data_IF_837935732394
#
_entry.id   IF_837935732394
#
_cell.length_a   1.000
_cell.length_b   1.000
_cell.length_c   1.000
_cell.angle_alpha   90.00
_cell.angle_beta   90.00
_cell.angle_gamma   90.00
#
_symmetry.space_group_name_H-M   'P 1'
#
loop_
_entity.id
_entity.type
_entity.pdbx_description
1 polymer ?
#
# COMPACT_ATOMS: atom_id res chain seq x y z
N UNK A 1 19.61 15.71 26.37
CA UNK A 1 20.19 14.94 27.14
C UNK A 1 19.67 13.94 26.57
N UNK A 2 20.10 12.32 26.85
CA UNK A 2 19.19 11.08 26.70
C UNK A 2 19.03 10.81 27.38
N UNK A 3 18.29 10.35 28.03
CA UNK A 3 17.81 9.43 29.21
C UNK A 3 17.50 7.83 28.81
N UNK A 4 18.00 6.85 29.74
CA UNK A 4 17.90 5.49 29.50
C UNK A 4 16.85 4.95 30.69
N UNK A 5 15.72 4.63 30.32
CA UNK A 5 14.70 4.57 31.36
C UNK A 5 14.72 2.60 31.51
N UNK A 6 15.97 2.66 32.36
CA UNK A 6 16.23 1.16 33.03
C UNK A 6 17.86 0.98 32.92
N UNK A 7 18.00 -0.04 33.06
CA UNK A 7 19.20 -0.99 33.01
C UNK A 7 19.81 -1.06 31.88
N UNK A 8 20.92 -0.99 31.06
CA UNK A 8 21.61 -1.20 29.78
C UNK A 8 22.06 -2.99 29.96
N UNK A 9 21.88 -3.82 29.65
CA UNK A 9 22.54 -4.96 29.70
C UNK A 9 22.74 -5.66 28.28
N UNK A 10 24.57 -6.04 27.94
CA UNK A 10 24.77 -6.43 26.87
C UNK A 10 24.43 -7.78 26.77
N UNK A 11 24.23 -8.39 26.01
CA UNK A 11 23.84 -9.48 25.70
C UNK A 11 24.35 -10.45 24.45
N UNK A 12 25.11 -11.20 24.50
CA UNK A 12 25.68 -11.84 23.08
C UNK A 12 24.93 -12.95 22.42
N UNK A 13 24.34 -12.40 20.99
CA UNK A 13 23.45 -12.98 20.24
C UNK A 13 23.95 -13.59 19.63
N UNK A 14 23.13 -14.36 18.48
CA UNK A 14 24.06 -15.34 16.94
C UNK A 14 24.56 -14.11 16.20
N UNK A 15 23.97 -12.96 16.39
CA UNK A 15 24.42 -11.85 15.18
C UNK A 15 24.96 -10.60 15.78
N UNK A 16 25.73 -11.16 17.00
CA UNK A 16 27.02 -10.17 17.86
C UNK A 16 26.34 -9.94 19.28
N UNK A 17 27.17 -8.64 19.69
CA UNK A 17 26.74 -8.24 20.83
C UNK A 17 25.40 -6.84 20.69
N UNK A 18 24.73 -7.37 21.39
CA UNK A 18 23.37 -6.37 21.39
C UNK A 18 23.16 -5.91 23.08
N UNK A 19 22.59 -4.80 23.07
CA UNK A 19 22.15 -3.90 24.01
C UNK A 19 21.03 -3.79 24.29
N UNK A 20 20.19 -4.45 25.56
CA UNK A 20 18.73 -4.16 25.98
C UNK A 20 18.83 -3.66 27.74
N UNK A 21 17.95 -2.54 26.90
CA UNK A 21 17.49 -1.88 28.08
C UNK A 21 16.09 -3.01 29.23
N UNK A 22 16.70 -3.49 30.19
CA UNK A 22 15.91 -3.93 31.04
C UNK A 22 14.91 -2.68 31.91
N UNK A 23 13.84 -3.28 32.68
CA UNK A 23 12.94 -2.49 33.36
C UNK A 23 14.18 -2.38 34.69
N UNK A 24 14.40 -1.07 35.58
CA UNK A 24 14.92 -1.48 36.95
C UNK A 24 13.90 -2.55 37.89
N UNK A 25 14.43 -2.95 38.48
CA UNK A 25 13.64 -3.62 39.21
C UNK A 25 13.24 -3.03 40.45
N UNK A 26 11.71 -3.21 41.36
CA UNK A 26 10.89 -2.36 41.83
C UNK A 26 10.35 -0.67 41.33
N UNK A 27 10.85 -0.22 40.13
CA UNK A 27 10.60 0.81 40.05
C UNK A 27 9.18 0.68 38.74
N UNK A 28 8.28 1.43 38.70
CA UNK A 28 7.15 1.23 37.74
C UNK A 28 7.61 2.21 36.84
N UNK A 29 7.53 1.45 35.00
CA UNK A 29 7.87 2.78 34.00
C UNK A 29 7.21 3.87 33.80
N UNK A 30 5.67 3.72 34.36
CA UNK A 30 4.71 5.01 34.64
C UNK A 30 5.81 6.00 35.51
N UNK A 31 6.37 5.91 36.58
CA UNK A 31 7.40 6.99 37.33
C UNK A 31 9.01 7.19 36.61
N UNK A 32 9.67 6.26 36.14
CA UNK A 32 10.41 6.22 35.60
C UNK A 32 10.08 7.86 34.38
N UNK A 33 9.34 7.79 33.22
CA UNK A 33 8.49 8.30 32.52
C UNK A 33 8.45 9.89 33.22
N UNK A 34 7.60 10.07 34.40
CA UNK A 34 7.08 10.95 34.50
C UNK A 34 8.92 11.84 35.35
N UNK A 35 9.85 11.55 35.73
CA UNK A 35 10.81 12.13 36.36
C UNK A 35 11.74 12.44 35.19
N UNK A 36 11.90 11.82 33.45
CA UNK A 36 12.48 11.53 32.61
C UNK A 36 12.03 12.94 32.14
N UNK A 37 10.68 12.79 31.68
CA UNK A 37 9.66 14.22 31.61
C UNK A 37 9.84 15.41 32.07
N UNK A 38 9.76 15.60 33.85
CA UNK A 38 10.36 16.70 34.85
C UNK A 38 11.67 17.27 34.61
N UNK A 39 12.72 16.24 33.72
CA UNK A 39 14.05 16.67 33.18
C UNK A 39 14.21 17.13 31.88
N UNK A 40 13.41 17.54 31.45
CA UNK A 40 13.33 17.65 29.60
C UNK A 40 12.78 19.34 29.84
N UNK A 41 13.89 20.00 30.61
CA UNK A 41 13.94 21.28 30.67
C UNK A 41 13.77 22.25 28.75
N UNK A 42 13.04 21.80 28.55
CA UNK A 42 13.02 22.62 26.76
C UNK A 42 11.51 23.77 27.02
N UNK A 43 12.00 24.98 27.12
CA UNK A 43 11.11 25.59 26.86
C UNK A 43 10.49 25.73 25.12
N UNK A 44 9.58 24.97 24.65
CA UNK A 44 9.48 25.36 23.35
C UNK A 44 10.05 27.02 22.95
N UNK A 45 11.56 26.91 22.34
CA UNK A 45 11.07 28.02 21.16
C UNK A 45 10.70 27.55 20.28
N UNK A 46 10.04 28.28 19.80
CA UNK A 46 9.11 27.90 18.06
C UNK A 46 10.92 28.97 17.52
N UNK A 47 11.41 27.62 16.72
CA UNK A 47 12.12 28.22 16.00
C UNK A 47 11.18 28.83 15.04
N UNK A 48 11.61 30.54 14.88
CA UNK A 48 11.14 30.82 13.39
C UNK A 48 11.87 30.48 12.42
N UNK A 49 11.73 29.76 11.82
CA UNK A 49 12.17 29.52 10.51
C UNK A 49 12.87 30.87 9.75
N UNK A 50 13.61 30.75 9.02
CA UNK A 50 13.84 31.66 8.18
C UNK A 50 12.77 31.51 7.61
N UNK A 51 12.68 33.31 7.11
CA UNK A 51 11.18 33.40 6.49
C UNK A 51 11.53 33.07 4.24
N UNK A 52 12.96 31.85 4.58
CA UNK A 52 12.67 31.53 2.96
C UNK A 52 11.54 30.46 2.65
N UNK A 53 10.60 30.82 1.38
CA UNK A 53 9.39 30.34 1.23
C UNK A 53 8.70 30.35 2.39
N UNK A 54 7.66 31.73 2.20
CA UNK A 54 6.41 31.89 2.44
C UNK A 54 6.16 30.68 0.90
N UNK A 55 5.90 29.47 0.64
CA UNK A 55 5.63 28.91 -0.40
C UNK A 55 4.39 29.37 -0.67
N UNK A 56 4.06 29.44 -1.89
CA UNK A 56 2.29 28.93 -2.14
C UNK A 56 2.09 28.90 -1.56
N UNK A 57 0.64 29.17 -0.40
CA UNK A 57 -0.03 28.58 0.19
C UNK A 57 -0.78 27.08 -0.83
N UNK A 58 -0.23 26.03 -0.43
CA UNK A 58 -0.26 24.74 -1.37
C UNK A 58 -1.91 24.42 -0.91
N UNK A 59 -2.48 24.36 -2.11
CA UNK A 59 -4.14 24.39 -1.44
C UNK A 59 -4.46 22.49 -1.52
N UNK A 60 -4.84 22.32 -0.23
CA UNK A 60 -5.04 21.27 0.70
C UNK A 60 -6.87 21.16 0.75
N UNK A 61 -7.41 19.95 -0.04
CA UNK A 61 -8.80 19.37 0.31
C UNK A 61 -8.77 18.34 1.91
N UNK A 62 -9.74 18.21 2.30
CA UNK A 62 -9.61 16.90 3.52
C UNK A 62 -9.66 15.77 2.31
N UNK A 63 -8.65 14.41 2.77
CA UNK A 63 -8.99 13.30 2.09
C UNK A 63 -10.21 12.53 2.17
N UNK A 64 -10.51 12.17 0.84
CA UNK A 64 -11.98 11.02 0.81
C UNK A 64 -11.47 9.81 0.90
N UNK A 65 -12.16 8.63 2.08
CA UNK A 65 -12.48 7.60 2.16
C UNK A 65 -11.36 6.48 0.82
N UNK A 66 -12.38 7.10 0.43
CA UNK A 66 -11.89 6.05 -1.70
C UNK A 66 -10.32 6.07 -1.79
N UNK A 67 -9.76 6.84 -1.10
CA UNK A 67 -8.64 7.36 -2.33
C UNK A 67 -7.44 6.77 -0.76
N UNK A 68 -6.99 5.92 -1.69
CA UNK A 68 -5.38 5.62 -0.53
C UNK A 68 -4.70 6.47 0.11
N UNK A 69 -4.39 6.13 1.40
CA UNK A 69 -3.19 7.20 1.82
C UNK A 69 -1.51 6.43 1.40
N UNK A 70 -0.82 7.79 1.06
CA UNK A 70 0.55 8.05 0.03
C UNK A 70 -0.25 7.37 -1.24
N UNK A 71 -0.71 7.68 -2.37
CA UNK A 71 -1.81 8.09 -3.55
C UNK A 71 -1.87 9.34 -4.01
N UNK A 72 -1.60 9.02 -5.18
CA UNK A 72 -2.58 10.15 -6.30
C UNK A 72 -3.49 10.18 -6.06
N UNK A 73 -4.16 11.09 -6.85
CA UNK A 73 -5.87 11.10 -7.17
C UNK A 73 -5.89 12.38 -8.41
N UNK A 74 -6.91 12.22 -8.71
CA UNK A 74 -6.84 13.42 -10.05
C UNK A 74 -8.61 14.35 -9.33
N UNK A 75 -8.47 15.45 -8.41
CA UNK A 75 -9.97 16.18 -8.58
C UNK A 75 -9.92 17.53 -9.31
N UNK A 76 -11.35 17.59 -9.90
CA UNK A 76 -11.49 18.24 -11.01
C UNK A 76 -10.31 18.69 -11.60
N UNK A 77 -9.61 17.71 -12.51
CA UNK A 77 -8.54 18.07 -13.34
C UNK A 77 -7.07 18.49 -13.16
N UNK A 78 -6.87 18.56 -11.29
CA UNK A 78 -6.15 18.91 -10.86
C UNK A 78 -5.24 17.48 -10.15
N UNK A 79 -3.84 17.30 -10.07
CA UNK A 79 -3.62 15.97 -9.52
C UNK A 79 -3.08 16.25 -7.96
N UNK A 80 -3.55 16.05 -7.17
CA UNK A 80 -3.64 15.87 -5.40
C UNK A 80 -2.77 14.37 -4.95
N UNK A 81 -2.41 14.37 -3.75
CA UNK A 81 -1.13 13.52 -3.15
C UNK A 81 -2.17 13.23 -1.83
N UNK A 82 -2.72 12.19 -0.88
CA UNK A 82 -3.21 11.84 -0.25
C UNK A 82 -1.72 11.49 0.66
N UNK A 83 -1.90 12.64 1.87
CA UNK A 83 -1.52 12.42 2.90
C UNK A 83 -2.01 12.20 4.41
N UNK A 84 -2.21 11.47 5.23
CA UNK A 84 -3.41 10.83 6.07
C UNK A 84 -4.45 11.66 5.58
N UNK A 85 -5.14 12.78 6.42
CA UNK A 85 -6.60 13.08 6.19
C UNK A 85 -6.47 14.72 5.33
N UNK A 86 -5.39 14.48 4.94
CA UNK A 86 -5.30 15.70 4.09
C UNK A 86 -5.06 15.18 2.30
N UNK A 87 -5.47 15.96 1.44
CA UNK A 87 -4.67 15.73 -0.15
C UNK A 87 -4.35 16.92 -0.42
N UNK A 88 -3.17 17.00 -0.71
CA UNK A 88 -2.28 18.16 -1.17
C UNK A 88 -1.91 18.41 -2.42
N UNK A 89 -2.17 19.44 -2.71
CA UNK A 89 -2.10 19.69 -4.49
C UNK A 89 -0.91 19.39 -4.73
N UNK A 90 -0.51 19.34 -6.13
CA UNK A 90 0.94 18.85 -6.43
C UNK A 90 1.01 19.49 -7.64
N UNK A 91 2.03 20.79 -7.65
CA UNK A 91 2.50 21.19 -8.90
C UNK A 91 3.17 20.38 -9.99
N UNK A 92 2.63 20.05 -11.28
CA UNK A 92 3.39 19.39 -12.17
C UNK A 92 3.48 20.15 -13.50
N UNK A 93 4.73 19.53 -13.89
CA UNK A 93 4.27 19.81 -15.66
C UNK A 93 3.51 19.38 -16.26
N UNK A 94 3.09 19.64 -17.75
CA UNK A 94 2.29 19.06 -18.36
C UNK A 94 2.11 17.55 -18.35
N UNK A 95 4.02 17.12 -18.63
CA UNK A 95 4.06 16.13 -18.98
C UNK A 95 3.91 15.11 -17.64
N UNK A 96 4.98 15.38 -16.88
CA UNK A 96 4.33 15.14 -15.27
C UNK A 96 2.70 14.83 -14.96
N UNK A 97 2.14 15.85 -15.40
CA UNK A 97 0.57 15.83 -14.78
C UNK A 97 -0.12 14.43 -15.96
N UNK A 98 0.55 14.44 -17.35
CA UNK A 98 -0.29 13.69 -17.99
C UNK A 98 0.27 12.06 -17.38
N UNK A 99 1.45 11.97 -17.20
CA UNK A 99 1.90 10.60 -16.84
C UNK A 99 0.91 10.36 -15.38
N UNK A 100 0.75 10.93 -14.72
CA UNK A 100 0.42 10.76 -12.93
C UNK A 100 -1.46 10.70 -13.32
N UNK A 101 -1.88 11.64 -14.24
CA UNK A 101 -3.13 11.21 -14.35
C UNK A 101 -3.49 10.15 -15.29
N UNK A 102 -2.90 9.74 -16.33
CA UNK A 102 -3.17 8.17 -16.88
C UNK A 102 -2.46 6.99 -15.65
N UNK A 103 -1.34 7.45 -15.16
CA UNK A 103 -1.36 6.12 -13.86
C UNK A 103 -2.71 6.12 -13.08
N UNK A 104 -3.01 6.78 -12.59
CA UNK A 104 -4.34 7.34 -11.97
C UNK A 104 -5.41 6.14 -12.23
N UNK A 105 -5.69 6.65 -13.89
CA UNK A 105 -7.00 6.20 -14.26
C UNK A 105 -6.48 4.49 -14.84
N UNK A 106 -5.16 4.33 -15.00
CA UNK A 106 -5.01 2.34 -15.06
C UNK A 106 -4.71 1.93 -13.99
N UNK A 107 -4.66 2.28 -12.37
CA UNK A 107 -4.87 1.79 -11.21
C UNK A 107 -5.83 1.63 -10.68
N UNK A 108 -7.19 2.86 -11.14
CA UNK A 108 -8.88 2.41 -11.47
C UNK A 108 -9.13 1.50 -11.47
N UNK A 109 -9.04 1.10 -13.12
CA UNK A 109 -9.32 0.15 -14.02
C UNK A 109 -8.56 -1.52 -13.31
N UNK A 110 -7.34 -1.42 -12.68
CA UNK A 110 -6.87 -2.52 -12.28
C UNK A 110 -7.49 -2.94 -11.00
N UNK A 111 -7.88 -1.87 -9.88
CA UNK A 111 -8.73 -2.24 -9.02
C UNK A 111 -9.60 -2.66 -8.92
N UNK A 112 -10.33 -2.53 -9.93
CA UNK A 112 -12.05 -2.53 -10.27
C UNK A 112 -12.23 -4.06 -10.82
N UNK A 113 -10.82 -4.20 -11.90
CA UNK A 113 -10.31 -5.60 -12.27
C UNK A 113 -10.06 -6.53 -11.26
N UNK A 114 -9.75 -6.58 -9.94
CA UNK A 114 -9.12 -7.11 -8.97
C UNK A 114 -10.26 -7.69 -8.06
N UNK A 115 -11.30 -6.13 -8.31
CA UNK A 115 -12.25 -6.73 -6.98
C UNK A 115 -13.61 -7.57 -8.37
N UNK A 116 -13.72 -7.23 -8.97
CA UNK A 116 -14.62 -8.44 -9.92
C UNK A 116 -13.68 -9.58 -9.83
N UNK A 117 -12.97 -9.72 -10.04
CA UNK A 117 -12.26 -11.75 -9.70
C UNK A 117 -12.02 -12.00 -8.74
N UNK A 118 -12.29 -11.36 -7.15
CA UNK A 118 -12.28 -11.25 -6.17
C UNK A 118 -13.52 -12.00 -5.24
N UNK A 119 -14.94 -10.96 -6.10
CA UNK A 119 -16.03 -11.11 -6.06
C UNK A 119 -16.77 -12.42 -7.29
N UNK A 120 -16.05 -12.69 -7.60
CA UNK A 120 -16.72 -14.07 -8.63
C UNK A 120 -17.59 -13.55 -9.69
N UNK A 121 -17.32 -12.34 -10.16
CA UNK A 121 -17.91 -11.72 -11.44
C UNK A 121 -18.30 -12.85 -12.87
N UNK A 122 -19.21 -12.45 -13.54
CA UNK A 122 -19.11 -13.31 -14.61
C UNK A 122 -17.65 -13.38 -15.55
N UNK A 123 -17.55 -14.33 -16.23
CA UNK A 123 -16.31 -14.11 -17.24
C UNK A 123 -16.51 -13.09 -18.35
N UNK A 124 -17.44 -12.63 -18.78
CA UNK A 124 -17.97 -11.73 -19.51
C UNK A 124 -17.85 -10.49 -19.01
N UNK A 125 -18.02 -9.97 -17.68
CA UNK A 125 -17.78 -8.74 -17.27
C UNK A 125 -16.02 -8.78 -17.01
N UNK A 126 -15.58 -9.50 -17.02
CA UNK A 126 -14.13 -9.75 -16.18
C UNK A 126 -13.50 -9.53 -17.99
N UNK A 127 -13.58 -10.18 -18.81
CA UNK A 127 -13.42 -10.27 -20.23
C UNK A 127 -13.17 -8.50 -20.67
N UNK A 128 -14.74 -7.90 -19.87
CA UNK A 128 -15.08 -6.70 -20.79
C UNK A 128 -14.30 -5.32 -20.09
N UNK A 129 -14.00 -5.58 -18.66
CA UNK A 129 -12.87 -4.82 -17.88
C UNK A 129 -11.65 -5.33 -18.60
N UNK A 130 -11.24 -6.27 -18.99
CA UNK A 130 -9.42 -6.60 -19.55
C UNK A 130 -9.51 -5.64 -20.58
N UNK A 131 -10.73 -5.92 -21.57
CA UNK A 131 -10.50 -5.23 -22.97
C UNK A 131 -10.12 -3.59 -22.35
N UNK A 132 -11.08 -2.84 -21.70
CA UNK A 132 -10.79 -1.70 -20.93
C UNK A 132 -9.45 -1.21 -20.65
N UNK A 133 -9.46 -2.16 -20.04
CA UNK A 133 -7.67 -2.52 -19.17
C UNK A 133 -6.50 -1.96 -20.60
N UNK A 134 -6.95 -2.79 -21.58
CA UNK A 134 -5.97 -2.84 -22.50
C UNK A 134 -5.79 -1.97 -23.43
N UNK A 135 -7.16 -1.07 -23.82
CA UNK A 135 -7.64 0.08 -24.25
C UNK A 135 -6.73 1.19 -24.06
N UNK A 136 -6.74 1.21 -22.57
CA UNK A 136 -6.04 2.63 -21.72
C UNK A 136 -4.67 2.56 -21.41
N UNK A 137 -4.06 1.42 -21.44
CA UNK A 137 -2.70 0.96 -21.29
C UNK A 137 -2.20 1.31 -22.78
N UNK A 138 -2.67 0.76 -23.48
CA UNK A 138 -1.95 0.89 -25.15
C UNK A 138 -1.97 2.43 -25.27
N UNK A 139 -3.23 3.09 -24.77
CA UNK A 139 -3.28 4.68 -25.19
C UNK A 139 -2.33 5.37 -24.05
N UNK A 140 -1.92 4.90 -22.98
CA UNK A 140 -0.98 5.60 -22.33
C UNK A 140 0.37 4.91 -22.87
N UNK A 141 0.79 4.06 -22.71
CA UNK A 141 2.08 2.72 -23.67
C UNK A 141 2.47 4.53 -24.61
N UNK A 142 1.59 4.69 -26.01
CA UNK A 142 1.87 5.15 -26.95
C UNK A 142 2.04 6.63 -26.59
N UNK A 143 1.25 7.33 -26.22
CA UNK A 143 2.08 8.56 -25.38
C UNK A 143 3.18 8.81 -24.41
N UNK A 144 3.43 7.86 -23.16
CA UNK A 144 3.98 8.15 -22.29
C UNK A 144 4.96 7.05 -22.15
N UNK A 145 5.54 6.13 -23.15
CA UNK A 145 5.95 4.84 -22.88
C UNK A 145 5.70 3.72 -22.02
N UNK A 146 6.73 2.63 -22.03
CA UNK A 146 6.19 1.75 -21.00
C UNK A 146 6.30 2.38 -19.04
N UNK A 147 5.30 1.83 -18.59
CA UNK A 147 5.00 2.09 -17.00
C UNK A 147 6.31 2.04 -16.44
N UNK A 148 7.19 0.85 -16.79
CA UNK A 148 8.46 0.88 -16.08
C UNK A 148 9.41 1.91 -16.56
N UNK A 149 9.31 2.58 -17.30
CA UNK A 149 10.87 3.80 -17.93
C UNK A 149 10.84 4.46 -16.44
N UNK A 150 12.06 5.15 -16.67
CA UNK A 150 12.96 5.77 -16.03
C UNK A 150 11.38 6.83 -15.51
N UNK A 151 11.25 8.04 -16.94
CA UNK A 151 10.28 9.48 -16.58
C UNK A 151 8.63 8.91 -15.78
N UNK A 152 8.48 8.05 -15.93
CA UNK A 152 7.17 7.44 -15.79
C UNK A 152 7.17 6.92 -13.85
N UNK A 153 8.60 6.34 -13.59
CA UNK A 153 9.10 6.40 -11.56
C UNK A 153 9.30 7.21 -11.10
N UNK A 154 9.79 8.17 -11.86
CA UNK A 154 10.06 9.67 -11.01
C UNK A 154 8.97 10.22 -11.43
N UNK A 155 8.01 10.34 -12.19
CA UNK A 155 6.55 10.89 -11.72
C UNK A 155 5.67 9.85 -10.68
N UNK A 156 5.56 9.19 -10.48
CA UNK A 156 4.88 8.07 -9.82
C UNK A 156 5.11 7.17 -8.57
N UNK A 157 6.81 7.18 -8.89
CA UNK A 157 7.26 6.05 -7.82
C UNK A 157 6.94 6.24 -5.88
N UNK A 158 6.07 7.23 -5.88
CA UNK A 158 5.56 8.24 -4.32
C UNK A 158 4.58 7.43 -4.36
N UNK A 159 3.87 6.86 -5.36
CA UNK A 159 2.63 5.88 -5.28
C UNK A 159 2.39 4.59 -4.87
N UNK A 160 1.66 4.53 -3.51
CA UNK A 160 1.44 3.11 -2.78
C UNK A 160 1.24 1.68 -4.13
N UNK A 161 0.60 2.56 -4.86
CA UNK A 161 0.24 1.36 -6.09
C UNK A 161 1.27 1.76 -6.88
N UNK A 162 2.17 1.86 -6.76
CA UNK A 162 3.60 2.28 -8.14
C UNK A 162 3.75 0.66 -8.64
N UNK A 163 4.45 -0.02 -7.50
CA UNK A 163 4.32 -1.54 -8.17
C UNK A 163 3.54 -2.48 -8.73
N UNK A 164 2.40 -2.19 -8.12
CA UNK A 164 1.27 -2.76 -8.83
C UNK A 164 1.03 -2.52 -10.36
N UNK A 165 1.17 -1.42 -10.93
CA UNK A 165 1.33 -0.87 -12.35
C UNK A 165 2.31 -1.25 -12.84
N UNK A 166 3.54 -1.69 -12.30
CA UNK A 166 4.56 -1.83 -13.10
C UNK A 166 4.51 -3.61 -13.03
N UNK A 167 3.59 -4.28 -12.44
CA UNK A 167 3.58 -5.67 -12.92
C UNK A 167 2.53 -5.81 -14.00
N UNK A 168 1.89 -5.05 -14.56
CA UNK A 168 1.35 -5.28 -15.40
C UNK A 168 2.51 -5.26 -16.99
N UNK A 169 3.28 -4.84 -16.67
CA UNK A 169 4.72 -5.14 -17.64
C UNK A 169 5.52 -6.03 -17.21
N UNK A 170 5.71 -7.01 -18.39
CA UNK A 170 6.97 -8.25 -17.99
C UNK A 170 8.00 -7.70 -19.25
N UNK A 171 9.16 -6.92 -18.86
CA UNK A 171 10.41 -6.29 -19.39
C UNK A 171 11.48 -7.36 -18.99
N UNK A 172 12.67 -6.99 -20.68
CA UNK A 172 13.41 -7.52 -20.14
C UNK A 172 14.85 -6.52 -19.27
N UNK A 173 16.47 -7.70 -19.27
CA UNK A 173 17.19 -7.18 -18.91
C UNK A 173 17.23 -5.47 -19.59
N UNK A 174 16.97 -5.22 -20.31
CA UNK A 174 17.42 -3.89 -21.06
C UNK A 174 16.27 -2.87 -21.19
N UNK A 175 14.86 -3.37 -20.56
CA UNK A 175 14.10 -2.47 -20.20
C UNK A 175 12.91 -2.75 -21.54
N UNK A 176 13.09 -3.58 -22.06
CA UNK A 176 11.86 -3.48 -23.21
C UNK A 176 11.00 -4.46 -23.21
N UNK A 177 9.69 -4.17 -23.48
CA UNK A 177 8.46 -5.30 -23.07
C UNK A 177 8.95 -5.97 -23.73
N UNK A 178 8.44 -7.42 -23.00
CA UNK A 178 8.37 -8.84 -23.61
C UNK A 178 6.94 -9.33 -23.68
N UNK A 179 6.29 -9.20 -22.69
CA UNK A 179 4.56 -8.76 -22.97
C UNK A 179 3.84 -8.07 -22.16
N UNK A 180 2.45 -8.08 -22.02
CA UNK A 180 1.95 -7.84 -20.74
C UNK A 180 1.67 -8.74 -20.12
N UNK A 181 0.97 -8.91 -18.39
CA UNK A 181 0.49 -9.41 -17.75
C UNK A 181 -0.10 -10.23 -17.76
N UNK A 182 -0.35 -11.63 -17.20
CA UNK A 182 -1.62 -12.26 -17.45
C UNK A 182 -3.30 -11.82 -17.37
N UNK A 183 -2.83 -10.79 -16.06
CA UNK A 183 -3.96 -10.03 -16.05
C UNK A 183 -5.23 -9.61 -17.01
N UNK A 184 -3.64 -8.90 -18.30
CA UNK A 184 -4.72 -8.80 -19.77
C UNK A 184 -6.17 -9.51 -20.25
N UNK A 185 -6.02 -10.85 -20.00
CA UNK A 185 -6.09 -11.59 -20.73
C UNK A 185 -6.93 -13.01 -20.18
N UNK A 186 -6.00 -13.15 -18.77
CA UNK A 186 -7.05 -14.13 -18.12
C UNK A 186 -7.19 -13.81 -16.66
N UNK A 187 -8.02 -14.52 -15.77
CA UNK A 187 -8.54 -14.61 -14.43
C UNK A 187 -7.73 -15.04 -13.64
N UNK A 188 -6.89 -14.08 -13.55
CA UNK A 188 -5.55 -14.51 -12.52
C UNK A 188 -5.77 -14.60 -10.62
N UNK A 189 -6.88 -13.90 -10.08
CA UNK A 189 -7.41 -14.22 -9.56
C UNK A 189 -8.65 -15.24 -9.10
N UNK A 190 -8.54 -16.04 -8.09
CA UNK A 190 -9.62 -17.25 -8.34
C UNK A 190 -10.23 -16.41 -6.61
N UNK A 191 -11.85 -16.31 -6.49
CA UNK A 191 -12.25 -16.27 -5.21
C UNK A 191 -12.17 -17.66 -4.33
N UNK A 192 -11.44 -17.04 -3.06
CA UNK A 192 -11.65 -18.35 -2.38
C UNK A 192 -13.28 -19.29 -2.15
N UNK A 193 -13.29 -20.19 -2.53
CA UNK A 193 -14.71 -20.61 -2.01
C UNK A 193 -14.60 -21.14 -0.94
N UNK A 194 -15.60 -20.71 0.02
CA UNK A 194 -15.57 -21.36 0.97
C UNK A 194 -16.59 -22.87 0.85
N UNK A 195 -16.26 -23.82 1.41
CA UNK A 195 -16.91 -25.38 1.01
C UNK A 195 -18.10 -25.22 2.40
N UNK A 196 -18.99 -24.89 1.88
CA UNK A 196 -20.59 -24.87 2.53
C UNK A 196 -21.18 -26.40 2.92
N UNK A 197 -20.43 -27.50 2.20
CA UNK A 197 -20.85 -28.96 2.17
C UNK A 197 -20.17 -29.77 1.58
N UNK A 198 -19.95 -31.07 2.13
CA UNK A 198 -18.86 -32.01 2.09
C UNK A 198 -19.74 -33.73 2.13
N UNK A 199 -19.31 -34.13 1.35
CA UNK A 199 -19.83 -35.54 0.88
C UNK A 199 -19.40 -36.65 2.02
N UNK A 200 -18.12 -36.50 2.67
CA UNK A 200 -17.68 -37.00 3.67
C UNK A 200 -17.09 -36.73 5.09
N UNK A 201 -17.24 -37.04 6.27
CA UNK A 201 -16.51 -36.81 7.53
C UNK A 201 -14.84 -36.57 7.45
N UNK A 202 -14.04 -37.54 6.38
CA UNK A 202 -12.90 -36.81 6.36
C UNK A 202 -12.58 -35.81 5.47
N UNK A 203 -13.61 -35.40 4.51
CA UNK A 203 -13.11 -34.03 3.97
C UNK A 203 -13.82 -32.58 4.85
N UNK A 204 -14.60 -33.15 5.49
CA UNK A 204 -15.20 -32.19 6.70
C UNK A 204 -14.11 -32.03 7.97
N UNK A 205 -12.95 -33.47 8.25
CA UNK A 205 -12.18 -33.11 9.10
C UNK A 205 -11.11 -31.92 8.62
N UNK A 206 -10.63 -32.57 7.16
CA UNK A 206 -9.72 -31.55 6.72
C UNK A 206 -10.00 -30.09 6.64
N UNK A 207 -11.31 -30.16 6.06
CA UNK A 207 -11.40 -28.39 6.40
C UNK A 207 -11.87 -27.83 7.52
N UNK A 208 -11.46 -28.78 8.78
CA UNK A 208 -12.14 -28.65 9.67
C UNK A 208 -10.71 -27.40 10.52
N UNK A 209 -9.36 -28.44 10.09
CA UNK A 209 -7.92 -28.66 10.09
C UNK A 209 -7.74 -27.71 9.80
N UNK A 210 -7.94 -27.05 8.31
CA UNK A 210 -7.38 -26.18 7.35
C UNK A 210 -8.00 -24.58 7.61
N UNK A 211 -9.24 -23.96 8.32
CA UNK A 211 -9.96 -23.16 8.33
C UNK A 211 -9.91 -22.90 9.87
N UNK A 212 -9.95 -24.03 10.24
CA UNK A 212 -9.93 -23.70 12.63
C UNK A 212 -8.36 -24.03 12.94
N UNK A 213 -8.28 -24.48 12.28
CA UNK A 213 -6.23 -25.32 12.67
C UNK A 213 -6.85 -25.98 14.25
N UNK A 214 -7.88 -26.58 13.94
CA UNK A 214 -8.35 -27.86 15.39
C UNK A 214 -9.33 -28.96 14.92
N UNK A 215 -9.72 -29.70 15.28
CA UNK A 215 -10.55 -30.85 14.91
C UNK A 215 -12.45 -29.75 16.06
N UNK A 216 -13.16 -29.06 14.74
CA UNK A 216 -14.15 -28.24 15.49
C UNK A 216 -15.46 -29.47 14.84
N UNK A 217 -16.04 -30.26 16.18
CA UNK A 217 -16.87 -31.35 15.75
C UNK A 217 -18.40 -30.13 15.27
N UNK A 218 -18.93 -29.62 16.17
CA UNK A 218 -19.40 -28.45 15.58
C UNK A 218 -19.75 -27.91 14.14
N UNK A 219 -18.66 -27.51 14.01
CA UNK A 219 -18.51 -26.95 12.59
C UNK A 219 -18.47 -28.16 11.06
N UNK A 220 -17.53 -29.11 11.62
CA UNK A 220 -17.93 -30.32 10.84
C UNK A 220 -19.41 -30.64 10.31
N UNK A 221 -19.69 -30.48 11.49
CA UNK A 221 -21.63 -31.05 11.29
C UNK A 221 -21.98 -30.01 10.74
N UNK A 222 -21.71 -29.11 9.95
CA UNK A 222 -22.65 -27.85 9.18
C UNK A 222 -22.68 -28.17 7.93
N UNK A 223 -21.13 -28.72 7.56
CA UNK A 223 -20.44 -29.24 6.21
C UNK A 223 -21.21 -30.65 5.65
#
# INVERSE_FOLDING_TARGET
PEMVLGDTVEESTAYGMDITVRPIEGMELSELLKEAVSHIQGTYQAVELPEADKGKEIETIPATPDVKNFSYTVVDGNVYFRENSLMRRVDLNEKAKDRVMGMVELRGIVNELIEYQLEDYPDEMITQKQAELNDAYDAFAAKNGLINNRANGQAFADDSSYYLLCSLENVDEDGNLKSKADMFTKRTIKPERRVTSVDTPSEALAISIGERGKVDLPFMAQL
#
